data_IF_362976196604
#
_entry.id   IF_362976196604
#
_cell.length_a   1.000
_cell.length_b   1.000
_cell.length_c   1.000
_cell.angle_alpha   90.00
_cell.angle_beta   90.00
_cell.angle_gamma   90.00
#
_symmetry.space_group_name_H-M   'P 1'
#
loop_
_entity.id
_entity.type
_entity.pdbx_description
1 polymer ?
#
# COMPACT_ATOMS: atom_id res chain seq x y z
N UNK A 1 -8.99 -1.09 6.65
CA UNK A 1 -8.77 -2.11 7.68
C UNK A 1 -7.29 -2.66 7.76
N UNK A 2 -6.44 -2.75 9.01
CA UNK A 2 -5.27 -3.05 9.14
C UNK A 2 -5.29 -4.54 9.43
N UNK A 3 -4.81 -4.77 7.99
CA UNK A 3 -5.01 -6.47 8.08
C UNK A 3 -2.88 -7.41 8.38
N UNK A 4 -2.68 -7.81 9.30
CA UNK A 4 -1.41 -8.19 9.61
C UNK A 4 -1.22 -9.53 8.36
N UNK A 5 0.06 -9.72 7.67
CA UNK A 5 0.25 -11.23 6.85
C UNK A 5 1.47 -10.75 6.17
N UNK A 6 2.61 -11.60 6.81
CA UNK A 6 4.00 -11.50 6.10
C UNK A 6 4.03 -12.04 4.59
N UNK A 7 2.91 -12.51 3.86
CA UNK A 7 3.06 -13.47 2.74
C UNK A 7 2.05 -12.24 1.63
N UNK A 8 1.59 -11.35 1.81
CA UNK A 8 0.89 -10.07 1.31
C UNK A 8 1.73 -9.27 0.75
N UNK A 9 2.73 -9.08 2.31
CA UNK A 9 3.98 -7.90 1.60
C UNK A 9 5.14 -8.13 1.22
N UNK A 10 5.32 -8.24 0.21
CA UNK A 10 6.66 -8.41 -0.57
C UNK A 10 7.71 -8.29 0.08
N UNK A 11 8.56 -8.85 -0.23
CA UNK A 11 10.01 -9.10 -0.03
C UNK A 11 11.21 -7.54 0.21
N UNK A 12 11.18 -6.76 0.91
CA UNK A 12 11.66 -5.66 0.99
C UNK A 12 10.78 -4.16 1.52
N UNK A 13 9.44 -4.79 0.95
CA UNK A 13 8.69 -3.68 2.11
C UNK A 13 8.30 -4.03 3.88
N UNK A 14 8.28 -3.21 4.18
CA UNK A 14 7.02 -2.70 5.48
C UNK A 14 5.98 -3.23 5.55
N UNK A 15 5.11 -2.68 4.44
CA UNK A 15 3.62 -3.01 4.49
C UNK A 15 3.05 -2.49 2.67
N UNK A 16 2.16 -2.39 2.63
CA UNK A 16 1.23 -2.80 1.32
C UNK A 16 -0.58 -2.02 1.53
N UNK A 17 -0.44 -0.78 0.80
CA UNK A 17 -1.98 -0.25 0.72
C UNK A 17 -2.44 -0.88 -0.66
N UNK A 18 -3.48 -1.46 -0.08
CA UNK A 18 -4.50 -1.81 -1.31
C UNK A 18 -5.91 -1.23 -0.69
N UNK A 19 -6.53 -0.20 -1.02
CA UNK A 19 -7.83 0.42 -0.55
C UNK A 19 -9.22 -0.51 -0.51
N UNK A 20 -9.74 -0.93 0.43
CA UNK A 20 -9.45 -0.23 1.88
C UNK A 20 -8.50 -0.87 3.13
N UNK A 21 -7.48 -1.86 2.44
CA UNK A 21 -7.30 -2.41 3.55
C UNK A 21 -5.81 -1.94 3.19
N UNK A 22 -5.03 -1.68 4.64
CA UNK A 22 -3.64 -1.88 4.75
C UNK A 22 -2.54 -3.07 5.33
N UNK A 23 -2.40 -3.79 4.55
CA UNK A 23 -1.26 -5.09 4.89
C UNK A 23 -0.08 -4.59 5.63
N UNK A 24 0.34 -5.21 6.98
CA UNK A 24 1.35 -5.00 7.74
C UNK A 24 1.92 -6.16 7.61
N UNK A 25 3.82 -6.40 7.54
CA UNK A 25 4.38 -7.81 7.22
C UNK A 25 4.16 -8.26 8.80
N UNK A 26 3.95 -7.42 9.84
CA UNK A 26 4.13 -8.45 11.21
C UNK A 26 3.33 -7.27 12.43
N UNK A 27 2.68 -7.74 13.31
CA UNK A 27 2.44 -6.86 14.16
C UNK A 27 3.35 -5.93 15.10
N UNK A 28 4.04 -5.92 15.23
CA UNK A 28 4.73 -5.11 15.60
C UNK A 28 5.07 -3.45 15.13
N UNK A 29 5.08 -3.58 13.59
CA UNK A 29 4.71 -2.51 13.05
C UNK A 29 3.56 -1.66 12.91
N UNK A 30 1.94 -1.89 14.17
CA UNK A 30 1.40 -1.46 14.61
C UNK A 30 1.57 -0.30 15.79
N UNK A 31 2.76 -0.40 15.60
CA UNK A 31 3.42 0.91 16.67
C UNK A 31 4.24 1.68 16.13
N UNK A 32 4.55 1.76 14.58
CA UNK A 32 5.30 2.37 14.46
C UNK A 32 4.31 3.92 13.53
N UNK A 33 4.40 4.81 14.28
CA UNK A 33 3.50 5.92 13.87
C UNK A 33 3.46 6.61 12.40
N UNK A 34 4.55 6.50 12.41
CA UNK A 34 5.48 7.10 10.88
C UNK A 34 4.60 6.32 9.92
N UNK A 35 4.81 4.61 10.04
CA UNK A 35 4.34 3.96 8.81
C UNK A 35 3.00 3.38 8.85
N UNK A 36 2.37 3.90 9.91
CA UNK A 36 0.57 4.40 10.12
C UNK A 36 0.52 5.52 9.17
N UNK A 37 1.26 6.51 9.30
CA UNK A 37 0.92 7.76 8.78
C UNK A 37 1.33 7.90 7.13
N UNK A 38 2.44 7.33 7.16
CA UNK A 38 2.70 6.92 5.38
C UNK A 38 0.90 5.94 4.82
N UNK A 39 0.90 4.98 5.25
CA UNK A 39 0.09 4.13 4.49
C UNK A 39 -1.94 4.42 4.75
N UNK A 40 -1.72 5.54 5.89
CA UNK A 40 -3.11 6.20 5.44
C UNK A 40 -3.35 7.97 4.81
N UNK A 41 -2.13 7.94 4.38
CA UNK A 41 -1.49 9.17 3.41
C UNK A 41 -1.82 8.01 1.79
N UNK A 42 -1.51 6.94 1.63
CA UNK A 42 -1.34 6.08 0.36
C UNK A 42 -3.05 5.60 0.49
N UNK A 43 -3.69 5.60 1.37
CA UNK A 43 -5.19 5.44 1.00
C UNK A 43 -6.27 6.72 0.81
N UNK A 44 -5.66 8.18 1.19
CA UNK A 44 -5.87 9.06 0.84
C UNK A 44 -6.24 9.34 -0.49
N UNK A 45 -4.41 9.23 -0.59
CA UNK A 45 -4.40 9.41 -2.53
C UNK A 45 -5.24 8.20 -3.21
N UNK A 46 -5.22 7.53 -3.22
CA UNK A 46 -6.23 6.34 -3.78
C UNK A 46 -7.32 6.84 -3.42
N UNK A 47 -7.95 7.34 -2.75
CA UNK A 47 -9.23 8.20 -2.77
C UNK A 47 -9.35 9.21 -3.80
N UNK A 48 -8.37 10.40 -3.39
CA UNK A 48 -8.08 11.49 -4.31
C UNK A 48 -8.30 11.17 -5.66
N UNK A 49 -7.44 10.38 -6.12
CA UNK A 49 -7.14 10.15 -7.84
C UNK A 49 -7.84 8.76 -8.53
N UNK A 50 -8.77 8.57 -7.46
CA UNK A 50 -10.39 8.03 -7.58
C UNK A 50 -9.61 6.30 -7.81
N UNK A 51 -9.58 5.63 -6.66
CA UNK A 51 -9.53 4.10 -6.42
C UNK A 51 -9.03 3.48 -7.47
N UNK A 52 -10.16 3.58 -8.73
CA UNK A 52 -10.05 2.60 -10.21
C UNK A 52 -8.90 3.49 -11.01
N UNK A 53 -9.08 4.43 -11.48
CA UNK A 53 -7.69 5.22 -12.26
C UNK A 53 -6.44 5.25 -11.78
N UNK A 54 -6.29 5.04 -10.52
CA UNK A 54 -5.02 4.59 -9.93
C UNK A 54 -4.71 3.98 -9.94
N UNK A 55 -5.36 2.62 -9.73
CA UNK A 55 -4.05 1.50 -10.23
C UNK A 55 -3.82 1.27 -11.63
N UNK A 56 -5.06 1.79 -12.42
CA UNK A 56 -4.80 1.25 -14.14
C UNK A 56 -3.71 2.21 -14.34
N UNK A 57 -3.59 3.53 -13.58
CA UNK A 57 -1.78 4.59 -13.73
C UNK A 57 -0.95 3.46 -13.16
N UNK A 58 -0.87 3.21 -12.21
CA UNK A 58 0.40 2.52 -11.85
C UNK A 58 0.47 1.00 -12.39
N UNK A 59 -0.26 0.62 -12.68
CA UNK A 59 0.03 -0.45 -13.96
C UNK A 59 0.30 -0.32 -15.26
N UNK A 60 0.18 0.73 -15.67
CA UNK A 60 0.26 1.15 -16.87
C UNK A 60 2.25 1.52 -16.75
N UNK A 61 2.23 2.41 -15.39
CA UNK A 61 3.95 3.12 -15.39
C UNK A 61 4.75 1.71 -14.98
N UNK A 62 4.19 0.88 -14.48
CA UNK A 62 4.86 -0.72 -14.03
C UNK A 62 4.98 -1.32 -15.52
N UNK A 63 4.64 -1.52 -16.06
CA UNK A 63 4.19 -2.17 -17.76
C UNK A 63 5.07 -1.11 -18.53
N UNK A 64 5.12 0.00 -18.45
CA UNK A 64 6.16 1.12 -19.43
C UNK A 64 7.25 1.01 -19.30
N UNK A 65 7.78 0.68 -17.85
CA UNK A 65 9.53 0.61 -17.10
C UNK A 65 10.27 -1.26 -17.15
N UNK A 66 9.19 -2.04 -17.39
CA UNK A 66 9.15 -3.36 -17.67
C UNK A 66 10.28 -3.54 -18.76
N UNK A 67 10.16 -2.48 -19.97
CA UNK A 67 11.02 -2.48 -21.25
C UNK A 67 12.27 -1.84 -20.93
#
# INVERSE_FOLDING_TARGET
>A
MIVVSKYLVPKGYAGLTVFPFVFLKTKHLKQDIHLLNHEAIHLKQQLELLVLPFFLWYLLEFLVKLV
#
